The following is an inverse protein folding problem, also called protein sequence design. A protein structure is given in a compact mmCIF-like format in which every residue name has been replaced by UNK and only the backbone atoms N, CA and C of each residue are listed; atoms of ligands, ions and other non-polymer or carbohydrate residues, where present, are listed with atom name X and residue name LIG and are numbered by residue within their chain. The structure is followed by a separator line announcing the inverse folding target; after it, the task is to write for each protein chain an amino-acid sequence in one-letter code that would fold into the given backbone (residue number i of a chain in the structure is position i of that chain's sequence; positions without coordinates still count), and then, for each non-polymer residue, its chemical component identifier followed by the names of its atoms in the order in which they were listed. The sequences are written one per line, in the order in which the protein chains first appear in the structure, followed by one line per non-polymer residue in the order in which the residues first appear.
data_IF_912616166071
#
_entry.id   IF_912616166071
#
_cell.length_a   1.000
_cell.length_b   1.000
_cell.length_c   1.000
_cell.angle_alpha   90.00
_cell.angle_beta   90.00
_cell.angle_gamma   90.00
#
_symmetry.space_group_name_H-M   'P 1'
#
loop_
_entity.id
_entity.type
_entity.pdbx_description
1 polymer ?
#
# COMPACT_ATOMS: atom_id res chain seq x y z
N UNK A 1 -5.84 -24.36 8.54
CA UNK A 1 -4.54 -24.92 9.26
C UNK A 1 -3.34 -24.96 8.50
N UNK A 2 -2.51 -23.86 9.21
CA UNK A 2 -0.99 -24.30 9.22
C UNK A 2 -0.33 -25.25 9.95
N UNK A 3 -0.36 -26.14 9.55
CA UNK A 3 0.97 -27.19 10.23
C UNK A 3 1.97 -26.93 10.60
N UNK A 4 2.23 -26.08 11.54
CA UNK A 4 4.18 -25.42 11.35
C UNK A 4 4.47 -26.56 12.96
N UNK A 5 4.90 -27.86 12.14
CA UNK A 5 5.28 -28.63 12.97
C UNK A 5 6.55 -28.34 13.87
N UNK A 6 6.66 -28.45 15.31
CA UNK A 6 7.77 -27.69 16.07
C UNK A 6 9.29 -28.44 15.22
N UNK A 7 9.71 -28.21 14.39
CA UNK A 7 10.71 -28.52 13.65
C UNK A 7 12.07 -28.01 14.45
N UNK A 8 12.45 -28.45 15.66
CA UNK A 8 13.96 -28.19 16.03
C UNK A 8 14.75 -28.42 15.09
N UNK A 9 15.07 -27.55 14.24
CA UNK A 9 16.57 -27.46 13.44
C UNK A 9 17.64 -27.80 14.12
N UNK A 10 17.80 -26.87 15.42
CA UNK A 10 19.13 -26.88 16.54
C UNK A 10 19.32 -27.84 17.20
N UNK A 11 18.65 -29.07 17.37
CA UNK A 11 18.63 -30.11 18.17
C UNK A 11 20.24 -30.92 18.24
N UNK A 12 21.17 -30.90 17.02
CA UNK A 12 22.39 -31.78 16.47
C UNK A 12 23.07 -30.84 15.99
N UNK A 13 23.43 -29.34 15.94
CA UNK A 13 24.09 -28.56 14.99
C UNK A 13 25.05 -27.91 16.00
N UNK A 14 26.55 -28.13 16.02
CA UNK A 14 27.50 -27.81 16.38
C UNK A 14 27.45 -26.27 16.79
N UNK A 15 27.82 -25.66 17.80
CA UNK A 15 27.97 -24.27 18.04
C UNK A 15 28.56 -23.38 17.27
N UNK A 16 29.27 -23.63 16.22
CA UNK A 16 30.24 -22.86 15.24
C UNK A 16 29.48 -23.09 13.46
N UNK A 17 28.25 -23.87 14.18
CA UNK A 17 27.57 -24.16 12.81
C UNK A 17 25.81 -23.56 13.04
N UNK A 18 25.72 -23.07 14.21
CA UNK A 18 24.46 -22.30 14.77
C UNK A 18 24.19 -20.99 13.76
N UNK A 19 23.60 -20.44 13.47
CA UNK A 19 24.08 -19.30 13.18
C UNK A 19 23.84 -18.03 14.07
N UNK A 20 24.85 -17.31 14.57
CA UNK A 20 24.46 -16.26 15.26
C UNK A 20 23.29 -15.93 15.08
N UNK A 21 22.43 -15.52 16.26
CA UNK A 21 20.98 -15.41 16.11
C UNK A 21 20.88 -13.85 15.42
N UNK A 22 20.59 -13.65 14.09
CA UNK A 22 20.76 -12.78 13.27
C UNK A 22 21.75 -12.78 11.97
N UNK A 23 22.56 -13.83 11.72
CA UNK A 23 23.12 -13.74 10.58
C UNK A 23 22.13 -15.11 9.63
N UNK A 24 21.61 -15.56 9.87
CA UNK A 24 20.12 -16.18 8.95
C UNK A 24 18.73 -15.28 9.36
N UNK A 25 18.58 -14.16 10.00
CA UNK A 25 17.26 -13.36 10.01
C UNK A 25 17.17 -12.50 8.99
N UNK A 26 16.08 -12.26 8.47
CA UNK A 26 16.29 -11.34 6.72
C UNK A 26 16.79 -9.89 7.20
N UNK A 27 18.25 -9.89 7.62
CA UNK A 27 18.62 -8.85 7.12
C UNK A 27 18.60 -8.13 5.98
N UNK A 28 18.43 -8.76 4.92
CA UNK A 28 18.48 -7.96 3.33
C UNK A 28 17.23 -8.59 3.13
N UNK A 29 16.27 -8.54 3.40
CA UNK A 29 14.87 -8.57 2.76
C UNK A 29 14.32 -7.18 2.47
N UNK A 30 14.16 -6.17 1.86
CA UNK A 30 14.25 -4.71 1.67
C UNK A 30 12.50 -4.66 2.24
N UNK A 31 12.26 -3.70 3.12
CA UNK A 31 11.18 -3.54 3.89
C UNK A 31 10.23 -3.78 2.76
N UNK A 32 9.39 -4.80 2.63
CA UNK A 32 8.44 -5.27 1.64
C UNK A 32 7.35 -4.59 2.16
N UNK A 33 7.03 -3.44 3.36
CA UNK A 33 6.26 -2.91 4.50
C UNK A 33 5.70 -1.70 2.94
N UNK A 34 6.95 -0.80 2.75
CA UNK A 34 7.04 0.42 1.65
C UNK A 34 6.42 0.32 0.47
N UNK A 35 7.26 -1.07 -0.11
CA UNK A 35 6.43 -1.06 -1.47
C UNK A 35 5.06 -1.59 -1.70
N UNK A 36 4.41 -2.09 -0.62
CA UNK A 36 3.04 -2.28 -0.44
C UNK A 36 2.15 -0.96 0.03
N UNK A 37 2.70 -0.06 0.58
CA UNK A 37 1.97 1.49 0.41
C UNK A 37 1.91 2.09 -0.59
N UNK A 38 3.52 1.86 -1.05
CA UNK A 38 3.06 2.75 -2.85
C UNK A 38 2.40 2.31 -3.34
N UNK A 39 1.74 0.75 -3.84
CA UNK A 39 1.15 0.29 -4.54
C UNK A 39 -0.52 1.03 -4.08
N UNK A 40 -0.69 0.55 -3.01
CA UNK A 40 -1.88 1.06 -2.78
C UNK A 40 -2.40 2.96 -2.56
N UNK A 41 -0.89 4.09 -2.56
CA UNK A 41 -1.15 5.12 -2.49
C UNK A 41 -1.44 5.78 -3.93
N UNK A 42 -0.66 5.06 -4.60
CA UNK A 42 -0.46 5.62 -6.14
C UNK A 42 -1.96 5.09 -6.72
N UNK A 43 -2.47 4.45 -6.93
CA UNK A 43 -3.99 4.25 -7.39
C UNK A 43 -5.33 5.33 -7.04
N UNK A 44 -4.91 5.40 -5.27
CA UNK A 44 -5.66 6.04 -4.62
C UNK A 44 -5.77 7.52 -4.72
N UNK A 45 -4.20 8.44 -4.90
CA UNK A 45 -4.00 9.53 -5.41
C UNK A 45 -4.43 9.97 -6.52
N UNK A 46 -4.50 8.90 -7.58
CA UNK A 46 -4.77 9.03 -8.99
C UNK A 46 -6.55 9.27 -9.18
N UNK A 47 -6.56 8.61 -8.29
CA UNK A 47 -8.35 8.30 -8.50
C UNK A 47 -8.97 10.20 -7.56
N UNK A 48 -8.23 10.69 -6.85
CA UNK A 48 -8.76 11.57 -6.14
C UNK A 48 -8.83 12.67 -6.90
N UNK A 49 -7.31 12.89 -7.78
CA UNK A 49 -6.89 14.06 -8.93
C UNK A 49 -8.15 13.81 -9.88
N UNK A 50 -8.28 12.43 -10.20
CA UNK A 50 -9.22 12.62 -11.37
C UNK A 50 -10.66 12.86 -10.94
N UNK A 51 -11.12 12.48 -9.98
CA UNK A 51 -12.38 13.17 -9.24
C UNK A 51 -12.54 14.68 -9.15
N UNK A 52 -11.13 15.41 -8.34
CA UNK A 52 -11.04 16.67 -8.16
C UNK A 52 -11.09 17.53 -9.66
N UNK A 53 -10.54 16.88 -10.38
CA UNK A 53 -10.78 17.31 -12.26
C UNK A 53 -12.05 16.95 -12.63
N UNK A 54 -12.69 16.21 -12.51
CA UNK A 54 -14.27 16.17 -12.65
C UNK A 54 -14.95 17.00 -11.87
N UNK A 55 -15.14 17.27 -10.89
CA UNK A 55 -15.68 17.76 -10.14
C UNK A 55 -15.79 19.54 -10.40
N UNK A 56 -14.16 19.85 -10.69
CA UNK A 56 -14.15 21.46 -11.54
C UNK A 56 -14.59 21.56 -13.10
N UNK A 57 -14.23 20.78 -13.44
CA UNK A 57 -15.00 20.48 -14.98
C UNK A 57 -16.40 20.98 -14.89
N UNK A 58 -16.95 19.91 -14.16
CA UNK A 58 -18.36 20.52 -13.99
C UNK A 58 -18.79 21.03 -13.36
N UNK A 59 -18.51 21.78 -12.63
CA UNK A 59 -18.67 23.36 -12.05
C UNK A 59 -18.38 24.72 -12.75
N UNK A 60 -17.50 24.74 -13.54
CA UNK A 60 -17.48 25.34 -15.16
C UNK A 60 -18.55 25.18 -15.95
N UNK A 61 -18.66 23.78 -16.34
CA UNK A 61 -19.84 23.29 -17.04
C UNK A 61 -21.47 24.02 -16.85
N UNK A 62 -21.68 23.17 -15.34
CA UNK A 62 -22.84 24.54 -14.79
C UNK A 62 -22.54 26.17 -14.69
N UNK A 63 -21.36 26.52 -14.76
CA UNK A 63 -21.11 28.07 -14.87
C UNK A 63 -22.03 28.17 -16.01
N UNK A 64 -21.46 27.43 -17.03
CA UNK A 64 -21.19 28.52 -18.44
C UNK A 64 -23.09 28.06 -19.08
N UNK A 65 -23.49 26.39 -18.78
CA UNK A 65 -24.66 26.47 -18.88
C UNK A 65 -25.85 27.67 -18.36
N UNK A 66 -25.97 27.67 -17.29
CA UNK A 66 -26.87 28.97 -16.69
C UNK A 66 -27.31 28.02 -16.13
N UNK A 67 -27.33 26.99 -16.08
CA UNK A 67 -28.13 26.14 -14.81
C UNK A 67 -28.11 26.48 -13.39
N UNK A 68 -26.63 26.73 -12.82
CA UNK A 68 -26.56 26.76 -11.63
C UNK A 68 -27.13 28.14 -11.01
N UNK A 69 -27.68 29.33 -11.97
CA UNK A 69 -28.50 30.33 -11.76
C UNK A 69 -30.43 30.08 -11.42
N UNK A 70 -30.47 29.33 -12.31
CA UNK A 70 -32.18 28.77 -12.64
C UNK A 70 -32.25 28.03 -11.31
N UNK A 71 -31.63 27.84 -10.16
CA UNK A 71 -32.14 26.74 -9.10
C UNK A 71 -32.67 27.92 -7.69
N UNK A 72 -32.07 29.12 -7.90
CA UNK A 72 -31.75 30.26 -6.97
C UNK A 72 -33.25 31.41 -7.12
N UNK A 73 -33.81 30.87 -8.44
CA UNK A 73 -35.04 31.79 -8.81
C UNK A 73 -36.51 31.01 -8.84
#
# INVERSE_FOLDING_TARGET
MRKTSDLNLNARTPLRAQPGAGAWGPAAVPSTRAKKWQRVMVPVLAVLIAVGVFFLARVFYLALMGTMALHFS
#
